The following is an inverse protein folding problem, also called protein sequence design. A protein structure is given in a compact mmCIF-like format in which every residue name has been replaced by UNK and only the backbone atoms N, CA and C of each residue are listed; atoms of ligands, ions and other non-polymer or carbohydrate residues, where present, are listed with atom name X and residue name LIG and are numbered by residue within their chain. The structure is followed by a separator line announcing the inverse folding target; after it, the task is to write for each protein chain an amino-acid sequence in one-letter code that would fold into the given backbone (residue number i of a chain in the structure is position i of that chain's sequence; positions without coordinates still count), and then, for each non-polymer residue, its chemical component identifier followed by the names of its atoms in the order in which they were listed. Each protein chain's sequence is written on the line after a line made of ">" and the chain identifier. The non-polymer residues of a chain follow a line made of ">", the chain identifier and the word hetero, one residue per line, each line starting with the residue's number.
data_IF_754714235616
#
_entry.id   IF_754714235616
#
_cell.length_a   1.000
_cell.length_b   1.000
_cell.length_c   1.000
_cell.angle_alpha   90.00
_cell.angle_beta   90.00
_cell.angle_gamma   90.00
#
_symmetry.space_group_name_H-M   'P 1'
#
loop_
_entity.id
_entity.type
_entity.pdbx_description
1 polymer ?
#
# COMPACT_ATOMS: atom_id res chain seq x y z
N UNK A 1 -30.98 -21.37 14.64
CA UNK A 1 -30.45 -19.87 14.21
C UNK A 1 -31.42 -19.14 12.92
N UNK A 2 -31.78 -17.77 12.81
CA UNK A 2 -32.56 -17.19 11.91
C UNK A 2 -31.80 -16.93 10.89
N UNK A 3 -32.52 -17.59 10.00
CA UNK A 3 -32.16 -17.71 8.52
C UNK A 3 -31.69 -15.98 8.08
N UNK A 4 -30.92 -15.95 6.96
CA UNK A 4 -29.95 -14.59 6.57
C UNK A 4 -31.19 -13.87 5.95
N UNK A 5 -32.34 -13.86 5.40
CA UNK A 5 -33.60 -12.99 5.03
C UNK A 5 -34.36 -12.31 6.15
N UNK A 6 -34.14 -13.24 7.27
CA UNK A 6 -34.66 -12.82 8.47
C UNK A 6 -34.26 -11.78 9.15
N UNK A 7 -32.66 -11.81 9.03
CA UNK A 7 -31.97 -10.75 9.46
C UNK A 7 -32.01 -9.48 8.81
N UNK A 8 -32.32 -9.89 7.93
CA UNK A 8 -32.39 -8.53 6.57
C UNK A 8 -34.16 -7.85 6.65
N UNK A 9 -34.74 -8.52 6.94
CA UNK A 9 -35.93 -8.12 7.54
C UNK A 9 -36.01 -7.65 8.92
N UNK A 10 -35.27 -7.97 9.55
CA UNK A 10 -34.75 -7.25 10.82
C UNK A 10 -34.01 -6.01 11.00
N UNK A 11 -32.89 -5.55 9.83
CA UNK A 11 -32.09 -4.62 10.08
C UNK A 11 -33.00 -3.33 9.30
N UNK A 12 -34.13 -3.10 8.92
CA UNK A 12 -34.63 -2.24 8.20
C UNK A 12 -34.10 -1.73 6.80
N UNK A 13 -34.79 -1.06 6.06
CA UNK A 13 -34.66 -0.46 4.86
C UNK A 13 -33.39 0.44 4.86
N UNK A 14 -32.43 0.08 3.54
CA UNK A 14 -31.35 1.22 3.93
C UNK A 14 -31.65 2.54 3.84
N UNK A 15 -30.86 2.88 5.18
CA UNK A 15 -31.00 4.06 5.79
C UNK A 15 -30.14 5.47 5.60
N UNK A 16 -30.57 6.13 5.84
CA UNK A 16 -29.56 7.49 5.27
C UNK A 16 -28.24 7.55 5.89
N UNK A 17 -27.94 6.80 6.90
CA UNK A 17 -26.28 6.40 6.82
C UNK A 17 -26.04 5.61 6.48
N UNK A 18 -26.41 4.36 6.28
CA UNK A 18 -25.70 3.40 5.25
C UNK A 18 -25.86 4.14 3.92
N UNK A 19 -26.30 4.80 3.39
CA UNK A 19 -26.54 5.66 1.76
C UNK A 19 -25.22 6.52 1.64
N UNK A 20 -24.87 6.98 3.11
CA UNK A 20 -23.71 7.80 3.28
C UNK A 20 -21.96 6.76 2.83
N UNK A 21 -22.30 6.12 4.03
CA UNK A 21 -21.18 4.90 3.75
C UNK A 21 -21.14 4.58 2.60
N UNK A 22 -21.74 4.32 2.27
CA UNK A 22 -21.99 3.61 0.75
C UNK A 22 -21.63 4.63 -0.63
N UNK A 23 -22.01 5.53 -0.51
CA UNK A 23 -21.80 7.20 -1.39
C UNK A 23 -19.95 6.97 -1.16
N UNK A 24 -20.06 7.31 0.24
CA UNK A 24 -17.66 7.44 0.96
C UNK A 24 -17.36 5.98 -0.12
N UNK A 25 -17.45 4.96 0.19
CA UNK A 25 -17.13 3.95 -0.36
C UNK A 25 -17.13 3.70 -1.93
N UNK A 26 -18.33 4.09 -2.52
CA UNK A 26 -18.19 4.44 -4.06
C UNK A 26 -17.08 5.05 -4.45
N UNK A 27 -17.17 6.47 -3.76
CA UNK A 27 -16.26 7.25 -4.30
C UNK A 27 -14.77 7.00 -3.93
N UNK A 28 -13.96 5.98 -3.01
CA UNK A 28 -12.89 5.60 -3.01
C UNK A 28 -12.83 4.23 -4.16
N UNK A 29 -14.12 4.15 -4.46
CA UNK A 29 -14.24 2.73 -5.70
C UNK A 29 -13.75 3.39 -6.94
N UNK A 30 -13.55 4.80 -7.22
CA UNK A 30 -13.92 5.40 -8.38
C UNK A 30 -12.33 5.38 -8.53
N UNK A 31 -11.47 5.78 -7.58
CA UNK A 31 -10.15 6.19 -7.60
C UNK A 31 -9.66 4.65 -7.78
N UNK A 32 -9.92 3.49 -7.43
CA UNK A 32 -9.12 2.32 -7.79
C UNK A 32 -9.61 1.97 -8.70
N UNK A 33 -10.79 2.27 -9.72
CA UNK A 33 -11.15 1.97 -10.91
C UNK A 33 -10.06 2.73 -12.35
N UNK A 34 -10.20 3.59 -11.83
CA UNK A 34 -8.61 4.55 -12.56
C UNK A 34 -7.41 3.70 -12.65
N UNK A 35 -6.97 3.14 -11.35
CA UNK A 35 -5.41 2.29 -11.00
C UNK A 35 -5.37 1.13 -11.99
N UNK A 36 -6.88 0.28 -11.53
CA UNK A 36 -6.66 -0.57 -12.58
C UNK A 36 -6.77 -0.42 -14.33
N UNK A 37 -8.00 0.54 -14.65
CA UNK A 37 -7.48 1.02 -15.80
C UNK A 37 -6.26 1.39 -16.92
N UNK A 38 -5.91 2.73 -15.84
CA UNK A 38 -4.48 2.78 -16.10
C UNK A 38 -3.44 1.47 -16.57
N UNK A 39 -3.44 0.60 -15.52
CA UNK A 39 -2.58 -0.85 -16.03
C UNK A 39 -2.91 -0.90 -17.73
N UNK A 40 -3.88 -1.02 -18.02
CA UNK A 40 -4.64 -1.85 -19.60
C UNK A 40 -3.98 -0.77 -21.01
N UNK A 41 -3.97 0.60 -20.26
CA UNK A 41 -3.32 1.89 -21.04
C UNK A 41 -1.91 1.30 -20.97
N UNK A 42 -1.04 0.88 -19.66
CA UNK A 42 0.29 1.14 -19.67
C UNK A 42 0.92 -0.38 -20.55
N UNK A 43 -0.07 -1.31 -20.43
CA UNK A 43 0.25 -2.74 -20.67
C UNK A 43 -0.51 -3.08 -22.18
N UNK A 44 -0.68 -1.86 -23.11
CA UNK A 44 -0.96 -2.31 -24.89
C UNK A 44 -0.25 -2.80 -25.46
N UNK A 45 -0.26 -3.63 -25.79
CA UNK A 45 1.28 -4.67 -26.81
C UNK A 45 0.59 -3.35 -28.39
N UNK A 46 2.22 -3.19 -28.74
CA UNK A 46 1.94 -2.07 -29.70
C UNK A 46 1.40 -3.51 -30.89
N UNK A 47 0.95 -2.79 -32.17
CA UNK A 47 0.68 -3.97 -32.77
C UNK A 47 1.79 -4.04 -33.94
N UNK A 48 2.86 -3.41 -34.30
CA UNK A 48 4.01 -3.56 -35.39
C UNK A 48 5.39 -3.56 -33.83
N UNK A 49 5.87 -4.64 -34.15
CA UNK A 49 7.43 -4.97 -33.80
C UNK A 49 7.76 -6.51 -34.26
N UNK A 50 9.09 -6.43 -34.50
CA UNK A 50 9.74 -7.23 -34.86
C UNK A 50 11.20 -7.61 -33.69
N UNK A 51 12.03 -8.52 -34.38
CA UNK A 51 13.44 -8.73 -33.52
C UNK A 51 14.48 -8.70 -34.63
N UNK A 52 15.44 -7.79 -33.85
CA UNK A 52 16.44 -7.58 -34.87
C UNK A 52 18.07 -8.70 -34.42
N UNK A 53 17.81 -9.56 -35.20
CA UNK A 53 18.99 -10.15 -35.07
C UNK A 53 20.34 -9.11 -35.26
N UNK A 54 21.66 -9.71 -34.78
CA UNK A 54 22.95 -9.11 -35.23
C UNK A 54 23.32 -8.82 -36.60
N UNK A 55 23.03 -9.67 -37.39
CA UNK A 55 23.33 -9.27 -39.29
C UNK A 55 21.99 -8.33 -39.67
N UNK A 56 20.96 -8.49 -39.11
CA UNK A 56 20.04 -7.40 -39.54
C UNK A 56 20.16 -5.60 -38.87
N UNK A 57 20.33 -6.18 -38.05
CA UNK A 57 21.48 -4.48 -37.38
C UNK A 57 21.89 -4.13 -37.78
N UNK A 58 23.68 -4.78 -38.45
CA UNK A 58 24.43 -4.18 -38.86
C UNK A 58 24.07 -3.94 -40.62
N UNK A 59 23.11 -5.01 -41.09
CA UNK A 59 22.94 -4.37 -42.11
C UNK A 59 21.99 -2.96 -42.59
N UNK A 60 21.09 -3.12 -41.01
CA UNK A 60 20.20 -1.70 -40.72
C UNK A 60 21.21 -0.49 -40.54
N UNK A 61 22.21 -0.52 -40.16
CA UNK A 61 23.24 0.86 -40.41
C UNK A 61 24.10 0.87 -41.14
N UNK A 62 24.42 -0.19 -42.11
CA UNK A 62 24.93 0.24 -43.25
C UNK A 62 24.08 0.46 -44.19
N UNK A 63 23.46 0.04 -44.33
CA UNK A 63 22.06 0.60 -45.15
C UNK A 63 21.31 1.73 -45.32
N UNK A 64 21.24 2.47 -44.07
CA UNK A 64 20.45 3.51 -43.36
C UNK A 64 19.13 3.42 -43.46
N UNK A 65 18.73 2.18 -43.44
CA UNK A 65 17.23 2.26 -43.10
C UNK A 65 15.84 2.76 -42.51
N UNK A 66 14.87 3.19 -42.78
CA UNK A 66 13.97 3.00 -41.96
C UNK A 66 13.65 1.97 -40.73
N UNK A 67 12.80 2.24 -40.01
CA UNK A 67 12.28 1.56 -39.35
C UNK A 67 10.82 0.23 -40.20
N UNK A 68 10.35 1.13 -41.12
CA UNK A 68 9.29 0.39 -41.58
C UNK A 68 10.44 -0.10 -42.93
N UNK A 69 10.90 0.14 -43.30
CA UNK A 69 11.55 -0.50 -44.56
C UNK A 69 12.41 -1.70 -44.01
N UNK A 70 13.01 -1.46 -42.82
CA UNK A 70 13.81 -2.69 -41.94
C UNK A 70 12.64 -3.78 -41.78
N UNK A 71 11.07 -3.31 -41.14
CA UNK A 71 10.40 -4.04 -40.79
C UNK A 71 9.91 -5.39 -42.45
N UNK A 72 9.60 -4.27 -43.15
CA UNK A 72 8.99 -4.55 -44.41
C UNK A 72 10.22 -5.84 -45.44
N UNK A 73 11.52 -5.51 -45.13
CA UNK A 73 12.67 -6.42 -45.80
C UNK A 73 13.16 -7.46 -44.43
N UNK A 74 12.62 -7.74 -42.97
CA UNK A 74 13.57 -8.29 -42.49
C UNK A 74 12.40 -9.31 -41.54
N UNK A 75 11.42 -8.79 -41.48
CA UNK A 75 9.88 -9.54 -41.03
C UNK A 75 9.47 -10.61 -41.72
N UNK A 76 9.05 -11.64 -41.17
CA UNK A 76 8.67 -12.86 -41.67
C UNK A 76 7.21 -12.53 -41.88
N UNK A 77 6.62 -13.11 -43.23
CA UNK A 77 4.91 -12.56 -43.50
C UNK A 77 3.85 -13.22 -42.13
N UNK A 78 3.16 -13.11 -42.37
CA UNK A 78 1.63 -13.24 -41.15
C UNK A 78 0.98 -14.43 -41.37
N UNK A 79 1.82 -15.29 -40.78
CA UNK A 79 0.82 -17.12 -40.68
C UNK A 79 0.78 -17.18 -39.14
N UNK A 80 -0.84 -16.42 -38.90
CA UNK A 80 -1.14 -17.27 -37.32
C UNK A 80 -0.80 -16.00 -36.23
N UNK A 81 -0.91 -15.04 -35.94
CA UNK A 81 -0.57 -14.71 -34.85
C UNK A 81 0.49 -14.58 -34.26
N UNK A 82 1.67 -14.93 -34.28
CA UNK A 82 2.81 -15.44 -34.07
C UNK A 82 3.88 -14.69 -34.69
N UNK A 83 3.64 -13.80 -35.55
CA UNK A 83 4.67 -13.21 -37.01
C UNK A 83 5.93 -12.39 -36.46
N UNK A 84 5.55 -11.70 -35.27
CA UNK A 84 6.46 -10.64 -34.91
C UNK A 84 7.11 -11.54 -33.52
N UNK A 85 7.00 -12.89 -33.21
CA UNK A 85 8.30 -13.72 -32.31
C UNK A 85 8.86 -14.12 -33.09
N UNK A 86 8.97 -14.51 -34.42
CA UNK A 86 9.95 -15.57 -35.13
C UNK A 86 10.92 -14.18 -35.53
N UNK A 87 11.77 -14.48 -36.42
CA UNK A 87 13.38 -13.67 -37.17
C UNK A 87 13.51 -14.87 -37.96
N UNK A 88 14.15 -14.23 -39.53
CA UNK A 88 15.28 -14.98 -40.14
C UNK A 88 16.19 -14.77 -39.48
N UNK A 89 16.96 -16.02 -39.74
CA UNK A 89 18.21 -16.17 -39.03
C UNK A 89 19.02 -15.86 -40.41
N UNK A 90 19.46 -14.61 -40.75
CA UNK A 90 20.75 -14.00 -41.95
C UNK A 90 21.58 -14.53 -41.89
N UNK A 91 22.58 -14.86 -40.01
CA UNK A 91 23.74 -15.47 -40.10
C UNK A 91 24.06 -16.45 -40.59
N UNK A 92 22.88 -17.31 -41.13
CA UNK A 92 23.26 -18.89 -42.06
C UNK A 92 23.78 -18.30 -43.03
N UNK A 93 23.55 -17.02 -43.67
CA UNK A 93 24.40 -16.68 -45.07
C UNK A 93 25.36 -16.93 -45.03
N UNK A 94 26.11 -16.78 -44.27
CA UNK A 94 27.90 -16.35 -44.32
C UNK A 94 28.20 -18.08 -44.36
N UNK A 95 27.70 -19.15 -44.20
CA UNK A 95 27.85 -20.55 -44.46
C UNK A 95 27.51 -21.22 -45.50
N UNK A 96 26.39 -20.69 -46.48
CA UNK A 96 25.55 -20.98 -47.51
C UNK A 96 26.61 -21.04 -48.87
N UNK A 97 27.28 -21.70 -49.92
CA UNK A 97 27.88 -21.74 -51.09
C UNK A 97 27.54 -20.13 -52.21
N UNK A 98 26.67 -19.26 -51.70
CA UNK A 98 26.16 -17.97 -52.70
C UNK A 98 26.91 -16.69 -51.41
N UNK A 99 28.30 -17.54 -50.65
CA UNK A 99 28.94 -16.11 -49.51
C UNK A 99 28.83 -14.68 -50.33
N UNK A 100 28.01 -14.23 -50.85
CA UNK A 100 27.62 -12.82 -51.59
C UNK A 100 27.32 -11.96 -50.09
N UNK A 101 27.50 -10.90 -49.94
CA UNK A 101 27.38 -9.94 -48.86
C UNK A 101 25.63 -9.51 -48.72
N UNK A 102 24.89 -9.59 -47.62
CA UNK A 102 23.76 -9.58 -47.94
C UNK A 102 23.30 -8.19 -48.52
N UNK A 103 22.51 -8.11 -49.66
CA UNK A 103 21.85 -6.41 -50.28
C UNK A 103 21.17 -5.78 -49.55
N UNK A 104 21.66 -4.50 -49.55
CA UNK A 104 20.62 -3.42 -49.38
C UNK A 104 18.91 -3.68 -50.00
N UNK A 105 19.25 -3.90 -50.39
CA UNK A 105 17.65 -3.93 -51.87
C UNK A 105 16.52 -5.68 -51.13
N UNK A 106 17.41 -6.43 -51.10
CA UNK A 106 17.05 -7.92 -50.98
C UNK A 106 17.88 -8.44 -50.31
N UNK A 107 17.95 -8.64 -48.65
CA UNK A 107 18.55 -9.85 -47.85
C UNK A 107 18.17 -11.40 -48.01
N UNK A 108 16.80 -11.24 -48.55
CA UNK A 108 16.42 -12.91 -48.86
C UNK A 108 16.91 -13.42 -49.83
N UNK A 109 17.16 -12.84 -50.77
CA UNK A 109 17.95 -13.27 -52.12
C UNK A 109 18.97 -13.73 -52.24
N UNK A 110 19.76 -13.64 -50.89
CA UNK A 110 21.15 -14.95 -50.40
C UNK A 110 20.81 -16.23 -49.98
N UNK A 111 19.57 -16.65 -49.65
CA UNK A 111 19.19 -17.56 -49.51
C UNK A 111 18.26 -18.50 -50.79
N UNK A 112 18.75 -19.88 -50.78
CA UNK A 112 17.60 -20.61 -52.06
C UNK A 112 16.30 -20.68 -51.68
N UNK A 113 15.45 -20.28 -52.63
CA UNK A 113 14.27 -20.36 -52.66
C UNK A 113 13.71 -18.73 -51.84
N UNK A 114 14.46 -17.81 -51.71
CA UNK A 114 14.14 -16.35 -51.26
C UNK A 114 13.69 -16.91 -50.13
N UNK A 115 13.98 -17.57 -49.19
CA UNK A 115 13.71 -18.27 -47.81
C UNK A 115 14.71 -18.45 -46.88
N UNK A 116 15.26 -17.70 -45.74
CA UNK A 116 15.76 -17.97 -44.68
C UNK A 116 15.15 -18.98 -43.47
N UNK A 117 16.21 -19.50 -42.84
CA UNK A 117 15.18 -20.29 -41.89
C UNK A 117 15.01 -19.80 -40.81
N UNK A 118 13.84 -20.21 -39.66
CA UNK A 118 13.21 -19.03 -39.06
C UNK A 118 13.72 -19.38 -37.59
N UNK A 119 14.26 -19.01 -36.48
CA UNK A 119 14.25 -19.23 -35.22
C UNK A 119 13.41 -17.95 -34.36
N UNK A 120 13.02 -18.91 -33.19
CA UNK A 120 12.78 -18.05 -31.76
C UNK A 120 13.00 -16.83 -31.67
N UNK A 121 12.70 -15.26 -31.70
CA UNK A 121 13.17 -14.07 -30.86
C UNK A 121 13.82 -14.26 -29.26
N UNK A 122 14.76 -14.61 -29.16
CA UNK A 122 15.02 -14.39 -27.67
C UNK A 122 15.91 -12.19 -27.42
N UNK A 123 15.58 -11.88 -27.93
CA UNK A 123 16.39 -10.10 -27.44
C UNK A 123 16.29 -9.24 -28.87
N UNK A 124 16.54 -8.09 -28.36
CA UNK A 124 16.84 -7.45 -29.69
C UNK A 124 15.52 -6.91 -30.08
N UNK A 125 14.49 -6.17 -29.62
CA UNK A 125 13.41 -6.20 -29.96
C UNK A 125 13.18 -4.54 -29.80
N UNK A 126 12.55 -4.35 -31.43
CA UNK A 126 12.36 -3.11 -32.10
C UNK A 126 10.59 -2.49 -31.78
N UNK A 127 10.06 -1.89 -31.64
CA UNK A 127 8.62 -1.45 -31.21
C UNK A 127 8.40 -0.36 -32.43
N UNK A 128 7.94 -0.12 -32.94
CA UNK A 128 7.31 0.93 -33.62
C UNK A 128 5.72 1.69 -33.03
N UNK A 129 6.19 2.83 -32.33
CA UNK A 129 4.86 3.35 -31.61
C UNK A 129 5.36 4.78 -31.06
N UNK A 130 4.45 5.81 -31.17
CA UNK A 130 4.72 7.21 -30.45
C UNK A 130 5.16 6.86 -29.01
N UNK A 131 4.24 5.98 -28.30
CA UNK A 131 4.50 6.42 -26.88
C UNK A 131 5.39 4.93 -26.12
N UNK A 132 6.17 4.55 -25.07
CA UNK A 132 6.49 3.90 -24.35
C UNK A 132 5.58 3.25 -23.86
N UNK A 133 5.42 2.16 -23.67
CA UNK A 133 4.79 0.85 -23.06
C UNK A 133 5.17 0.26 -21.89
N UNK A 134 4.82 -0.02 -21.04
CA UNK A 134 5.44 -1.47 -19.96
C UNK A 134 5.92 -2.40 -20.85
N UNK A 135 5.06 -2.74 -21.37
CA UNK A 135 5.54 -4.17 -22.87
C UNK A 135 6.92 -3.78 -23.38
N UNK A 136 7.23 -2.74 -24.06
CA UNK A 136 7.73 -2.30 -24.58
C UNK A 136 9.40 -2.04 -24.44
N UNK A 137 9.40 -1.66 -22.77
CA UNK A 137 10.32 -0.81 -22.41
C UNK A 137 10.90 -2.44 -21.68
N UNK A 138 10.20 -3.10 -21.09
CA UNK A 138 10.99 -4.38 -20.07
C UNK A 138 10.69 -6.05 -21.56
N UNK A 139 10.72 -5.22 -22.57
CA UNK A 139 10.17 -6.64 -24.00
C UNK A 139 9.64 -7.82 -23.03
N UNK A 140 8.34 -7.85 -23.14
CA UNK A 140 7.12 -8.39 -22.30
C UNK A 140 6.41 -9.29 -23.60
N UNK A 141 7.04 -9.32 -24.36
CA UNK A 141 6.47 -9.94 -25.87
C UNK A 141 6.64 -11.79 -26.03
N UNK A 142 5.85 -12.36 -26.74
CA UNK A 142 5.81 -14.03 -27.41
C UNK A 142 6.36 -14.33 -25.40
N UNK A 143 7.45 -15.10 -25.15
CA UNK A 143 7.22 -16.24 -23.88
C UNK A 143 7.54 -15.11 -23.13
N UNK A 144 7.43 -13.70 -22.50
CA UNK A 144 7.43 -13.16 -21.70
C UNK A 144 6.00 -12.30 -21.35
N UNK A 145 5.10 -12.23 -22.02
CA UNK A 145 3.56 -12.10 -22.35
C UNK A 145 2.72 -12.26 -21.01
N UNK A 146 2.90 -13.28 -20.23
CA UNK A 146 2.61 -14.05 -19.27
C UNK A 146 2.64 -13.19 -17.82
N UNK A 147 3.68 -12.11 -18.15
CA UNK A 147 4.41 -11.68 -16.76
C UNK A 147 3.18 -10.07 -16.99
N UNK A 148 2.49 -10.19 -17.83
CA UNK A 148 1.55 -9.07 -17.33
C UNK A 148 0.40 -9.54 -16.66
N UNK A 149 -0.09 -11.13 -17.24
CA UNK A 149 -0.88 -11.47 -16.35
C UNK A 149 -0.89 -11.72 -14.56
N UNK A 150 0.35 -11.99 -14.87
CA UNK A 150 0.97 -11.81 -13.15
C UNK A 150 1.28 -10.55 -12.78
N UNK A 151 1.35 -9.90 -13.24
CA UNK A 151 1.62 -8.40 -12.28
C UNK A 151 -0.25 -7.85 -11.99
N UNK A 152 -0.99 -8.05 -12.86
CA UNK A 152 -2.38 -8.16 -11.87
C UNK A 152 -2.43 -9.03 -10.71
N UNK A 153 -1.88 -10.30 -10.78
CA UNK A 153 -2.12 -11.25 -9.49
C UNK A 153 -1.41 -10.68 -8.65
N UNK A 154 0.08 -9.91 -8.56
CA UNK A 154 0.26 -9.51 -7.80
C UNK A 154 -0.04 -8.29 -7.12
N UNK A 155 -0.61 -7.58 -8.06
CA UNK A 155 -1.66 -6.23 -7.26
C UNK A 155 -2.51 -6.45 -6.54
N UNK A 156 -3.39 -7.95 -7.32
CA UNK A 156 -4.77 -8.68 -6.10
C UNK A 156 -4.19 -9.08 -5.24
N UNK A 157 -3.14 -9.54 -4.98
CA UNK A 157 -2.55 -9.95 -3.95
C UNK A 157 -1.74 -9.30 -2.76
N UNK A 158 -1.77 -8.51 -3.37
CA UNK A 158 -1.44 -7.35 -3.06
C UNK A 158 -2.30 -6.16 -1.83
N UNK A 159 -3.64 -5.86 -2.63
CA UNK A 159 -4.27 -5.58 -2.37
C UNK A 159 -5.15 -6.54 -1.19
N UNK A 160 -5.02 -8.08 -1.35
CA UNK A 160 -5.84 -8.45 -0.23
C UNK A 160 -4.76 -8.29 1.12
N UNK A 161 -3.22 -8.92 0.95
CA UNK A 161 -2.58 -8.08 2.11
C UNK A 161 -2.66 -7.01 2.73
N UNK A 162 -2.93 -6.37 1.66
CA UNK A 162 -2.77 -4.90 2.18
C UNK A 162 -4.17 -4.27 2.93
N UNK A 163 -5.60 -5.21 2.43
CA UNK A 163 -6.51 -4.61 3.59
C UNK A 163 -6.45 -5.41 4.88
N UNK A 164 -5.43 -6.72 5.06
CA UNK A 164 -5.69 -6.95 6.04
C UNK A 164 -4.69 -6.75 7.11
N UNK A 165 -3.79 -5.42 6.63
CA UNK A 165 -2.83 -4.84 7.21
C UNK A 165 -2.69 -2.92 7.43
N UNK A 166 -3.37 -2.80 6.25
CA UNK A 166 -3.07 -1.30 5.46
C UNK A 166 -4.19 -0.83 6.83
N UNK A 167 -5.21 -0.86 7.48
CA UNK A 167 -5.78 -0.21 8.33
C UNK A 167 -5.27 -0.26 9.60
N UNK A 168 -4.24 -0.70 9.98
CA UNK A 168 -3.65 -1.38 11.06
C UNK A 168 -2.70 -0.43 10.95
N UNK A 169 -1.51 -0.80 10.18
CA UNK A 169 -0.88 0.05 9.43
C UNK A 169 -0.75 1.76 9.12
N UNK A 170 -1.37 1.94 8.78
CA UNK A 170 -2.26 3.17 8.77
C UNK A 170 -2.32 3.67 10.14
N UNK A 171 -2.76 3.59 10.65
CA UNK A 171 -3.26 3.96 12.33
C UNK A 171 -1.63 3.99 13.12
N UNK A 172 -1.15 3.62 12.12
CA UNK A 172 0.43 3.09 13.41
C UNK A 172 1.25 4.03 12.87
N UNK A 173 1.43 4.26 11.37
CA UNK A 173 2.13 5.68 10.66
C UNK A 173 1.53 6.94 11.13
N UNK A 174 0.25 6.97 11.44
CA UNK A 174 -0.31 8.00 11.71
C UNK A 174 0.01 8.32 13.01
N UNK A 175 0.14 7.83 14.10
CA UNK A 175 -0.13 7.54 15.66
C UNK A 175 1.84 8.13 15.69
N UNK A 176 2.67 7.59 14.49
CA UNK A 176 3.93 7.61 15.16
C UNK A 176 4.36 9.34 14.13
N UNK A 177 3.61 9.57 13.33
CA UNK A 177 3.90 10.72 12.40
C UNK A 177 3.38 11.85 13.54
N UNK A 178 2.62 11.46 14.21
CA UNK A 178 1.55 12.57 15.41
C UNK A 178 2.87 12.81 16.42
N UNK A 179 2.66 11.70 17.26
CA UNK A 179 3.76 11.83 18.37
C UNK A 179 5.00 12.25 17.62
N UNK A 180 5.83 12.02 16.78
CA UNK A 180 7.43 12.92 16.34
C UNK A 180 7.10 14.17 16.16
N UNK A 181 5.77 14.20 15.51
CA UNK A 181 6.07 15.80 15.01
C UNK A 181 5.00 16.57 16.26
N UNK A 182 4.51 16.02 17.20
CA UNK A 182 4.09 16.74 18.87
C UNK A 182 5.78 16.88 19.25
N UNK A 183 6.70 16.30 19.31
CA UNK A 183 7.92 15.98 20.09
C UNK A 183 8.41 17.20 19.05
N UNK A 184 8.92 17.21 17.69
CA UNK A 184 9.31 18.31 17.12
C UNK A 184 8.96 19.51 17.27
N UNK A 185 7.94 19.45 16.87
CA UNK A 185 6.90 20.70 17.11
C UNK A 185 7.38 21.65 18.81
N UNK A 186 8.30 20.96 20.04
CA UNK A 186 8.81 22.10 20.79
C UNK A 186 10.21 22.54 20.42
N UNK A 187 10.52 22.06 19.49
CA UNK A 187 11.88 23.03 18.53
C UNK A 187 11.58 23.95 18.09
N UNK A 188 10.00 24.29 17.20
CA UNK A 188 9.73 25.60 16.48
C UNK A 188 9.69 26.68 17.59
N UNK A 189 8.44 26.52 18.47
CA UNK A 189 7.68 27.21 19.55
C UNK A 189 8.63 28.03 19.76
N UNK A 190 8.14 29.54 19.88
CA UNK A 190 9.37 30.44 20.87
C UNK A 190 9.06 30.47 22.37
N UNK A 191 9.85 29.89 23.20
CA UNK A 191 9.33 29.80 24.68
C UNK A 191 11.01 29.71 24.74
N UNK A 192 10.60 29.02 26.27
CA UNK A 192 11.73 28.10 26.88
C UNK A 192 11.81 27.01 26.99
N UNK A 193 13.05 26.19 26.11
CA UNK A 193 13.03 25.00 25.15
C UNK A 193 13.42 23.77 26.40
N UNK A 194 13.94 24.33 27.60
CA UNK A 194 14.25 23.68 28.92
C UNK A 194 12.91 23.33 29.84
N UNK A 195 11.90 24.41 29.95
CA UNK A 195 10.66 23.94 30.51
C UNK A 195 9.86 23.32 29.47
N UNK A 196 9.82 23.36 28.77
CA UNK A 196 9.07 22.57 27.07
C UNK A 196 9.71 21.46 27.46
N UNK A 197 10.89 20.47 27.23
CA UNK A 197 11.30 19.91 27.68
C UNK A 197 11.14 18.99 28.52
N UNK A 198 10.94 19.77 29.82
CA UNK A 198 10.53 19.28 31.26
C UNK A 198 9.37 18.75 31.47
N UNK A 199 8.39 19.41 31.14
CA UNK A 199 7.10 19.06 30.67
C UNK A 199 6.50 17.89 29.84
N UNK A 200 7.36 17.77 29.14
CA UNK A 200 7.72 16.65 27.77
C UNK A 200 7.79 15.44 28.95
N UNK A 201 9.06 15.03 29.05
CA UNK A 201 9.40 14.10 29.82
C UNK A 201 8.69 13.47 30.83
N UNK A 202 8.08 14.53 31.74
CA UNK A 202 7.07 14.46 33.46
C UNK A 202 6.00 13.89 32.27
N UNK A 203 5.06 14.43 31.34
CA UNK A 203 3.81 13.77 30.97
C UNK A 203 4.55 12.59 30.65
N UNK A 204 5.06 11.44 30.32
CA UNK A 204 5.07 10.08 30.18
C UNK A 204 4.76 9.28 31.40
N UNK A 205 5.13 9.75 32.26
CA UNK A 205 5.38 9.01 33.64
C UNK A 205 3.67 8.86 33.83
N UNK A 206 2.50 9.45 34.09
CA UNK A 206 1.44 9.96 34.21
C UNK A 206 0.67 9.27 33.09
N UNK A 207 1.31 8.98 31.73
CA UNK A 207 0.71 8.39 30.33
C UNK A 207 0.45 6.79 31.11
N UNK A 208 1.92 6.32 30.80
CA UNK A 208 1.90 5.12 31.66
C UNK A 208 1.23 4.34 32.64
N UNK A 209 1.25 4.97 33.70
CA UNK A 209 0.23 4.95 35.01
C UNK A 209 -1.36 4.89 34.23
N UNK A 210 -1.67 6.14 33.28
CA UNK A 210 -2.95 5.83 33.18
C UNK A 210 -3.28 4.60 32.56
N UNK A 211 -2.38 4.37 31.90
CA UNK A 211 -2.36 3.29 30.68
C UNK A 211 -2.93 2.08 31.55
N UNK A 212 -2.12 1.96 32.64
CA UNK A 212 -2.09 0.60 33.39
C UNK A 212 -3.52 0.46 33.94
N UNK A 213 -4.18 1.42 34.37
CA UNK A 213 -5.46 1.90 35.31
C UNK A 213 -6.28 1.37 34.20
N UNK A 214 -6.34 2.01 32.59
CA UNK A 214 -7.29 1.89 31.85
C UNK A 214 -7.60 0.81 31.18
N UNK A 215 -6.31 -0.18 30.81
CA UNK A 215 -6.35 -0.89 30.09
C UNK A 215 -7.05 -2.62 30.87
N UNK A 216 -6.94 -2.60 32.52
CA UNK A 216 -7.45 -3.17 33.31
C UNK A 216 -9.23 -3.12 33.20
N UNK A 217 -9.50 -1.43 33.95
CA UNK A 217 -10.55 -1.15 34.03
C UNK A 217 -11.81 -1.31 32.62
N UNK A 218 -11.45 -0.66 31.44
CA UNK A 218 -12.11 -0.45 30.48
C UNK A 218 -12.02 -1.14 29.20
N UNK A 219 -11.12 -2.38 29.29
CA UNK A 219 -10.58 -3.08 28.07
C UNK A 219 -9.41 -1.99 27.51
N UNK A 220 -8.75 -2.44 26.08
CA UNK A 220 -8.31 -2.33 25.14
C UNK A 220 -8.52 -1.39 24.02
N UNK A 221 -9.55 -1.53 23.10
CA UNK A 221 -9.88 -0.39 22.60
C UNK A 221 -10.80 0.86 22.97
N UNK A 222 -11.53 0.68 24.27
CA UNK A 222 -11.66 1.78 24.29
C UNK A 222 -10.94 3.24 24.86
N UNK A 223 -10.04 2.82 25.52
CA UNK A 223 -9.02 3.78 25.76
C UNK A 223 -8.26 3.84 24.41
N UNK A 224 -7.75 2.85 23.99
CA UNK A 224 -6.85 3.37 22.34
C UNK A 224 -7.96 4.60 21.86
N UNK A 225 -9.10 4.28 21.18
CA UNK A 225 -9.54 5.18 20.53
C UNK A 225 -9.63 6.69 21.28
N UNK A 226 -10.12 6.33 22.61
CA UNK A 226 -10.26 7.25 23.36
C UNK A 226 -8.77 8.18 23.80
N UNK A 227 -8.06 8.14 23.52
CA UNK A 227 -6.84 8.35 23.81
C UNK A 227 -6.20 9.19 22.50
N UNK A 228 -7.12 8.95 20.88
CA UNK A 228 -6.71 8.94 19.46
C UNK A 228 -7.22 10.33 19.61
N UNK A 229 -8.62 10.23 19.73
CA UNK A 229 -9.77 11.13 19.78
C UNK A 229 -9.22 12.50 20.92
N UNK A 230 -8.98 12.27 22.14
CA UNK A 230 -8.14 13.17 22.82
C UNK A 230 -7.16 14.04 22.74
N UNK A 231 -6.30 13.16 21.93
CA UNK A 231 -5.14 13.93 21.32
C UNK A 231 -5.32 14.65 19.91
N UNK A 232 -6.29 14.14 19.36
CA UNK A 232 -6.67 15.01 17.90
C UNK A 232 -7.21 16.11 18.27
N UNK A 233 -8.08 15.80 19.14
CA UNK A 233 -9.13 17.36 19.41
C UNK A 233 -8.24 18.36 20.09
N UNK A 234 -7.33 17.78 21.34
CA UNK A 234 -6.41 18.97 21.47
C UNK A 234 -5.30 19.70 20.53
N UNK A 235 -5.00 18.73 19.66
CA UNK A 235 -3.94 19.32 18.34
C UNK A 235 -5.13 20.61 17.54
N UNK A 236 -6.36 20.35 17.10
CA UNK A 236 -7.18 20.86 16.60
C UNK A 236 -7.77 22.44 17.82
N UNK A 237 -7.89 22.27 18.94
CA UNK A 237 -7.76 23.25 19.46
C UNK A 237 -6.78 23.99 20.12
N UNK A 238 -5.53 23.71 19.98
CA UNK A 238 -3.94 24.20 20.20
C UNK A 238 -4.00 24.91 19.16
N UNK A 239 -4.24 24.72 17.96
CA UNK A 239 -4.00 25.12 16.66
C UNK A 239 -4.85 26.75 16.63
N UNK A 240 -6.20 26.74 16.73
CA UNK A 240 -7.06 27.88 17.06
C UNK A 240 -7.23 28.96 17.97
N UNK A 241 -5.99 28.58 19.37
CA UNK A 241 -6.28 29.72 20.48
C UNK A 241 -4.94 30.56 19.91
N UNK A 242 -5.35 31.60 20.49
CA UNK A 242 -4.69 33.15 20.54
C UNK A 242 -3.27 33.43 21.10
N UNK A 243 -2.48 33.92 21.13
CA UNK A 243 -1.20 33.88 21.49
C UNK A 243 -1.12 34.60 22.81
N UNK A 244 -1.96 35.12 23.16
CA UNK A 244 -2.41 36.21 24.57
C UNK A 244 -2.49 35.21 25.45
N UNK A 245 -2.69 33.89 25.81
CA UNK A 245 -2.95 32.72 26.87
C UNK A 245 -1.46 31.68 26.88
N UNK A 246 -1.12 32.43 27.04
CA UNK A 246 0.46 30.77 26.96
C UNK A 246 0.07 29.29 27.55
N UNK A 247 -0.23 29.70 29.38
CA UNK A 247 -1.13 28.65 29.32
C UNK A 247 -1.71 27.85 29.50
N UNK A 248 -2.84 28.25 28.97
CA UNK A 248 -3.88 27.95 28.34
C UNK A 248 -3.47 26.37 26.88
N UNK A 249 -2.73 27.46 26.21
CA UNK A 249 -2.05 26.85 25.47
C UNK A 249 -1.54 25.62 25.21
N UNK A 250 -0.24 25.60 26.10
CA UNK A 250 0.88 24.64 27.08
C UNK A 250 -0.18 23.59 27.47
N UNK A 251 -1.58 23.85 28.25
CA UNK A 251 -2.22 22.54 28.76
C UNK A 251 -2.98 21.74 28.02
N UNK A 252 -3.37 23.10 27.00
CA UNK A 252 -4.00 21.44 26.03
C UNK A 252 -3.58 20.78 24.58
N UNK A 253 -2.07 21.55 24.44
CA UNK A 253 -1.34 21.05 23.82
C UNK A 253 -0.77 19.73 24.83
N UNK A 254 -0.20 19.39 25.99
CA UNK A 254 0.40 18.74 26.92
C UNK A 254 -0.64 17.81 26.93
N UNK A 255 -2.06 17.59 27.19
CA UNK A 255 -3.32 17.11 26.73
C UNK A 255 -2.71 16.47 25.92
N UNK A 256 -2.83 16.95 24.70
CA UNK A 256 -2.73 16.63 23.23
C UNK A 256 -1.74 15.30 23.42
N UNK A 257 -0.41 15.69 23.72
CA UNK A 257 0.73 15.03 23.53
C UNK A 257 0.12 13.81 25.08
N UNK A 258 -0.58 13.83 26.42
CA UNK A 258 -0.64 12.47 26.79
C UNK A 258 -1.48 11.62 25.87
N UNK A 259 -2.81 11.91 25.24
CA UNK A 259 -3.33 11.60 24.38
C UNK A 259 -2.41 10.36 23.36
N UNK A 260 -1.62 11.49 22.83
CA UNK A 260 -0.76 10.40 22.00
C UNK A 260 0.12 9.73 22.34
N UNK A 261 0.79 9.74 23.54
CA UNK A 261 1.91 9.06 24.41
C UNK A 261 0.98 7.60 24.68
N UNK A 262 -0.34 7.96 24.93
CA UNK A 262 -1.56 6.86 25.63
C UNK A 262 -1.61 5.44 24.24
N UNK A 263 -1.54 6.47 23.22
CA UNK A 263 -2.40 5.92 21.90
C UNK A 263 -1.11 5.31 21.61
N UNK A 264 -0.04 5.48 21.56
CA UNK A 264 1.05 5.09 20.90
C UNK A 264 1.52 3.86 21.76
N UNK A 265 1.53 3.59 23.01
CA UNK A 265 1.87 2.42 23.76
C UNK A 265 1.09 1.81 23.47
N UNK A 266 -0.35 1.71 23.70
CA UNK A 266 -1.35 0.46 23.74
C UNK A 266 -1.62 0.53 21.86
N UNK A 267 -0.85 1.05 20.90
CA UNK A 267 -1.06 -0.10 20.17
C UNK A 267 -0.13 -0.90 19.87
N UNK A 268 1.48 -0.67 20.86
CA UNK A 268 1.96 -2.13 21.21
C UNK A 268 1.66 -2.85 21.58
N UNK A 269 0.78 -2.94 23.05
CA UNK A 269 0.10 -3.87 23.13
C UNK A 269 -1.34 -4.67 22.58
N UNK A 270 -1.76 -4.09 21.83
CA UNK A 270 -2.85 -4.10 20.75
C UNK A 270 -2.02 -5.37 20.00
N UNK A 271 -0.99 -4.47 19.24
CA UNK A 271 -0.52 -5.79 18.27
C UNK A 271 0.13 -7.40 19.04
N UNK A 272 0.62 -6.77 19.72
CA UNK A 272 1.09 -8.01 20.72
C UNK A 272 0.15 -9.38 20.62
N UNK A 273 -1.30 -8.78 21.33
CA UNK A 273 -1.88 -9.65 21.75
C UNK A 273 -3.21 -10.16 20.34
N UNK A 274 -3.11 -9.14 19.14
CA UNK A 274 -3.99 -9.51 18.34
C UNK A 274 -3.20 -10.72 16.92
N UNK A 275 -2.06 -10.34 17.02
CA UNK A 275 -1.03 -11.34 15.64
C UNK A 275 -0.98 -13.01 16.67
N UNK A 276 -0.89 -14.05 15.52
CA UNK A 276 -1.02 -15.37 15.97
C UNK A 276 0.18 -15.39 16.31
N UNK A 277 0.39 -16.37 17.15
CA UNK A 277 1.95 -16.50 17.32
C UNK A 277 2.97 -16.86 16.38
N UNK A 278 2.13 -17.58 15.22
CA UNK A 278 3.18 -17.78 14.06
C UNK A 278 3.21 -16.56 12.75
N UNK A 279 2.83 -16.38 13.22
CA UNK A 279 2.93 -15.00 12.28
C UNK A 279 2.98 -13.09 13.06
N UNK A 280 3.42 -13.38 14.57
CA UNK A 280 3.62 -12.21 15.42
C UNK A 280 4.61 -11.04 15.10
N UNK A 281 5.64 -12.00 15.19
CA UNK A 281 7.34 -11.33 15.62
C UNK A 281 7.08 -10.79 13.38
N UNK A 282 6.52 -11.30 12.41
CA UNK A 282 6.75 -10.60 11.31
C UNK A 282 5.89 -9.33 11.59
N UNK A 283 4.62 -9.80 11.66
CA UNK A 283 3.38 -8.28 12.08
C UNK A 283 3.70 -7.06 12.98
N UNK A 284 4.62 -7.32 14.18
CA UNK A 284 5.15 -6.21 14.54
C UNK A 284 6.41 -5.99 13.91
N UNK A 285 7.29 -6.42 13.29
CA UNK A 285 8.19 -6.30 12.43
C UNK A 285 8.07 -5.16 11.49
N UNK A 286 6.91 -5.56 10.52
CA UNK A 286 6.39 -4.95 9.33
C UNK A 286 5.97 -3.29 10.57
N UNK A 287 4.75 -3.54 10.98
CA UNK A 287 4.70 -2.73 11.79
C UNK A 287 5.44 -1.69 12.34
N UNK A 288 6.57 -1.94 13.16
CA UNK A 288 7.33 -1.09 13.61
C UNK A 288 8.50 -0.40 12.60
N UNK A 289 8.56 -1.17 11.59
CA UNK A 289 9.05 -0.27 10.11
C UNK A 289 8.41 0.75 10.00
N UNK A 290 7.02 0.97 9.98
CA UNK A 290 6.09 1.87 9.37
C UNK A 290 5.85 3.12 9.94
N UNK A 291 6.22 2.54 11.46
CA UNK A 291 6.48 3.57 12.58
C UNK A 291 7.51 4.42 12.34
N UNK A 292 8.94 3.47 11.84
CA UNK A 292 9.95 4.18 11.52
C UNK A 292 10.09 5.38 10.39
N UNK A 293 9.46 4.66 9.12
CA UNK A 293 9.19 5.75 7.84
C UNK A 293 8.03 7.06 8.48
N UNK A 294 7.10 6.49 9.34
CA UNK A 294 6.67 8.14 9.85
C UNK A 294 7.62 8.77 10.58
N UNK A 295 7.71 8.40 11.40
CA UNK A 295 9.36 9.15 12.17
C UNK A 295 10.17 9.99 11.27
N UNK A 296 10.19 9.20 10.22
CA UNK A 296 10.92 10.11 8.88
C UNK A 296 10.45 11.11 8.38
N UNK A 297 9.09 10.58 8.11
CA UNK A 297 8.74 11.84 7.37
C UNK A 297 7.97 12.91 8.09
N UNK A 298 7.45 13.04 9.58
CA UNK A 298 7.28 13.82 10.40
C UNK A 298 8.02 14.81 10.49
N UNK A 299 9.31 15.11 10.30
CA UNK A 299 10.39 16.10 10.41
C UNK A 299 9.80 16.89 9.03
N UNK A 300 9.69 16.18 8.38
CA UNK A 300 9.57 16.62 6.99
C UNK A 300 8.22 18.18 6.59
N UNK A 301 7.31 17.35 6.85
CA UNK A 301 5.65 17.48 6.90
C UNK A 301 5.82 19.23 7.99
N UNK A 302 6.47 18.69 9.14
CA UNK A 302 6.19 19.69 9.86
C UNK A 302 6.84 20.91 9.28
N UNK A 303 8.47 20.83 9.46
CA UNK A 303 9.25 22.01 8.71
C UNK A 303 8.71 22.59 7.47
N UNK A 304 8.36 21.88 6.26
CA UNK A 304 7.81 22.67 5.27
C UNK A 304 6.35 23.00 5.88
N UNK A 305 5.30 22.91 6.23
CA UNK A 305 4.24 23.15 6.49
C UNK A 305 4.70 24.47 7.71
N UNK A 306 5.27 24.16 8.31
CA UNK A 306 5.70 25.29 9.40
C UNK A 306 6.11 26.55 8.98
N UNK A 307 6.87 26.68 7.60
CA UNK A 307 6.97 27.55 6.82
C UNK A 307 5.92 28.38 6.06
N UNK A 308 5.18 27.94 5.57
CA UNK A 308 3.83 28.18 5.01
C UNK A 308 3.22 28.96 6.00
N UNK A 309 2.25 28.39 7.35
CA UNK A 309 1.47 28.64 8.49
C UNK A 309 1.85 27.77 9.54
N UNK A 310 2.58 28.17 10.39
CA UNK A 310 3.16 27.88 12.38
C UNK A 310 1.96 26.98 12.80
N UNK A 311 0.59 27.10 12.47
CA UNK A 311 0.03 26.14 13.28
C UNK A 311 -0.62 25.00 12.00
N UNK A 312 -0.20 25.47 10.56
CA UNK A 312 -0.74 24.55 9.39
C UNK A 312 -0.40 22.76 10.49
N UNK A 313 0.91 22.24 10.72
CA UNK A 313 0.98 20.58 10.79
C UNK A 313 0.08 20.41 12.03
N UNK A 314 -0.07 21.50 13.00
CA UNK A 314 -1.39 20.99 14.17
C UNK A 314 -2.54 20.73 14.07
N UNK A 315 -3.28 21.24 12.57
CA UNK A 315 -4.47 20.72 12.49
C UNK A 315 -4.22 19.74 11.68
N UNK A 316 -3.24 18.92 10.25
CA UNK A 316 -3.43 17.58 9.97
C UNK A 316 -2.43 16.85 10.64
N UNK A 317 -2.35 17.29 12.04
CA UNK A 317 -1.91 15.92 12.88
C UNK A 317 -3.22 15.75 13.79
N UNK A 318 -4.02 16.84 14.25
CA UNK A 318 -5.35 16.49 14.59
C UNK A 318 -6.21 16.02 13.71
N UNK A 319 -6.59 16.27 12.37
CA UNK A 319 -7.49 15.27 11.61
C UNK A 319 -6.99 14.29 11.61
N UNK A 320 -5.88 13.64 11.03
CA UNK A 320 -5.32 12.32 10.94
C UNK A 320 -5.64 11.77 12.52
N UNK A 321 -5.13 12.08 13.55
CA UNK A 321 -5.44 11.54 14.95
C UNK A 321 -6.71 11.18 15.61
N UNK A 322 -8.11 12.58 14.58
CA UNK A 322 -9.53 11.72 15.28
C UNK A 322 -9.79 10.87 14.51
N UNK A 323 -9.33 11.06 12.93
CA UNK A 323 -9.76 9.89 12.03
C UNK A 323 -9.51 8.67 12.65
N UNK A 324 -8.08 8.58 12.74
CA UNK A 324 -7.39 7.45 13.40
C UNK A 324 -8.56 6.96 14.96
N UNK A 325 -8.50 7.76 15.51
CA UNK A 325 -9.31 7.87 17.12
C UNK A 325 -10.94 6.79 16.53
N UNK A 326 -11.47 7.46 15.18
CA UNK A 326 -12.82 6.94 14.80
C UNK A 326 -12.54 5.66 14.28
N UNK A 327 -11.76 5.50 13.71
CA UNK A 327 -11.14 4.03 13.15
C UNK A 327 -10.83 2.89 14.08
N UNK A 328 -10.47 3.22 14.96
CA UNK A 328 -9.85 2.66 16.00
C UNK A 328 -11.33 2.00 16.69
N UNK A 329 -12.91 3.05 16.71
CA UNK A 329 -13.72 2.32 16.90
C UNK A 329 -14.43 0.85 16.35
N UNK A 330 -13.84 1.19 15.56
CA UNK A 330 -13.88 -0.06 14.08
C UNK A 330 -13.38 -1.67 14.95
N UNK A 331 -12.34 -1.68 15.83
CA UNK A 331 -11.62 -3.13 16.13
C UNK A 331 -12.37 -3.44 17.16
N UNK A 332 -11.94 -5.13 17.21
CA UNK A 332 -12.58 -6.13 18.00
C UNK A 332 -11.50 -5.69 19.35
N UNK A 333 -12.57 -6.24 20.41
CA UNK A 333 -11.92 -5.78 22.36
C UNK A 333 -11.34 -7.50 22.08
N UNK A 334 -10.36 -7.04 22.87
CA UNK A 334 -9.01 -8.43 23.28
C UNK A 334 -9.26 -8.55 24.68
N UNK A 335 -10.23 -8.27 25.03
CA UNK A 335 -9.92 -8.13 26.76
C UNK A 335 -10.46 -10.03 27.20
N UNK A 336 -8.92 -10.38 27.82
CA UNK A 336 -9.58 -11.60 28.66
C UNK A 336 -10.22 -12.65 27.52
N UNK A 337 -8.72 -12.99 26.39
CA UNK A 337 -9.39 -13.55 25.60
C UNK A 337 -7.24 -14.64 25.29
N UNK A 338 -7.64 -15.72 25.15
CA UNK A 338 -6.30 -16.09 25.10
C UNK A 338 -5.62 -16.27 23.96
N UNK A 339 -4.15 -15.90 24.04
CA UNK A 339 -3.57 -15.36 22.39
C UNK A 339 -3.83 -16.54 21.52
N UNK A 340 -4.35 -15.50 20.09
CA UNK A 340 -4.53 -16.95 19.42
C UNK A 340 -3.38 -17.28 19.15
N UNK A 341 -3.20 -19.15 19.05
CA UNK A 341 -2.22 -19.62 18.73
C UNK A 341 -2.53 -19.72 16.90
N UNK A 342 -3.45 -20.13 16.37
CA UNK A 342 -3.84 -20.32 14.81
C UNK A 342 -4.65 -18.79 14.00
N UNK A 343 -4.52 -18.97 12.89
CA UNK A 343 -5.19 -17.96 12.34
C UNK A 343 -6.88 -18.06 12.08
N UNK A 344 -7.33 -19.20 12.36
CA UNK A 344 -8.40 -20.00 12.09
C UNK A 344 -8.91 -19.30 14.36
N UNK A 345 -8.05 -18.86 15.12
CA UNK A 345 -8.85 -18.32 16.24
C UNK A 345 -8.86 -17.02 15.74
N UNK A 346 -8.35 -16.11 15.27
CA UNK A 346 -8.71 -14.54 14.92
C UNK A 346 -9.70 -14.59 14.10
N UNK A 347 -9.86 -15.64 12.77
CA UNK A 347 -11.11 -15.09 12.53
C UNK A 347 -12.60 -15.22 13.11
N UNK A 348 -12.56 -16.25 14.16
CA UNK A 348 -13.68 -16.24 15.13
C UNK A 348 -13.74 -14.85 16.11
N UNK A 349 -12.65 -13.87 15.88
CA UNK A 349 -12.69 -12.81 16.87
C UNK A 349 -13.73 -11.63 15.79
N UNK A 350 -13.28 -11.85 14.88
CA UNK A 350 -13.98 -10.67 13.87
C UNK A 350 -15.56 -11.39 13.48
N UNK A 351 -16.00 -12.20 14.01
CA UNK A 351 -17.65 -12.98 13.94
C UNK A 351 -18.44 -11.90 14.91
N UNK A 352 -19.43 -11.43 14.48
CA UNK A 352 -20.35 -10.66 15.36
C UNK A 352 -21.32 -11.66 16.54
N UNK A 353 -20.92 -13.25 16.27
CA UNK A 353 -21.87 -13.80 17.75
C UNK A 353 -21.00 -14.12 19.01
N UNK A 354 -19.70 -13.28 18.75
CA UNK A 354 -19.32 -13.43 20.08
C UNK A 354 -19.42 -12.36 21.61
N UNK A 355 -20.29 -12.18 21.54
CA UNK A 355 -20.90 -11.05 22.82
C UNK A 355 -21.82 -12.19 23.88
N UNK A 356 -21.65 -13.69 23.49
CA UNK A 356 -22.75 -14.03 24.67
C UNK A 356 -21.55 -15.05 25.75
N UNK A 357 -20.74 -15.42 25.49
CA UNK A 357 -19.67 -15.86 26.60
C UNK A 357 -19.35 -15.18 27.68
N UNK A 358 -19.80 -14.44 28.15
CA UNK A 358 -18.81 -13.63 29.39
C UNK A 358 -19.85 -13.09 30.39
N UNK A 359 -21.10 -14.25 30.53
CA UNK A 359 -22.12 -14.25 31.97
C UNK A 359 -22.85 -15.41 32.05
N UNK A 360 -21.51 -16.29 32.64
CA UNK A 360 -21.80 -17.48 33.08
C UNK A 360 -20.85 -17.89 34.00
N UNK A 361 -20.78 -17.51 35.04
CA UNK A 361 -19.99 -18.18 36.65
C UNK A 361 -19.24 -19.60 36.32
N UNK A 362 -18.33 -18.91 36.71
CA UNK A 362 -17.79 -20.90 37.46
C UNK A 362 -17.37 -21.97 36.33
N UNK A 363 -15.95 -22.42 36.53
CA UNK A 363 -15.45 -23.26 36.14
C UNK A 363 -15.95 -24.22 35.23
N UNK A 364 -14.82 -24.38 34.01
CA UNK A 364 -14.55 -25.53 33.29
C UNK A 364 -13.51 -25.05 32.39
N UNK A 365 -12.56 -26.27 33.22
CA UNK A 365 -10.97 -26.66 32.00
C UNK A 365 -11.56 -27.20 30.78
N UNK A 366 -11.60 -26.71 29.14
CA UNK A 366 -11.68 -27.74 28.09
C UNK A 366 -11.34 -28.71 27.91
N UNK A 367 -11.53 -29.78 28.18
CA UNK A 367 -11.03 -31.19 27.49
C UNK A 367 -11.62 -31.85 26.58
N UNK A 368 -10.87 -31.94 25.41
CA UNK A 368 -11.33 -32.40 24.06
C UNK A 368 -11.93 -33.90 24.32
N UNK A 369 -13.13 -34.11 23.65
CA UNK A 369 -13.51 -35.40 23.13
C UNK A 369 -14.87 -35.26 22.43
N UNK A 370 -15.15 -35.41 21.03
CA UNK A 370 -15.60 -36.43 20.17
C UNK A 370 -16.83 -35.36 19.43
#
# INVERSE_FOLDING_TARGET
>A
MPSFDEALQRAGEFGRFQRRVFLLLCLTGVTFAFLFVGVVFLGSRPERYWCRGPSAAALAERCGWSPEEEWNRTAPPERGGDAGCRRYLLEAANGSAAAGALSCADPLAAFPNRSAPLVPCRGGWRYVQAHSTIVSEFDLVCVNAWMLDLTQAVLNLGFLAGAFTLGYAADRFTSAVVYQGLVMRLGIIGGNLYIDFFISGVVELPAALLILLTIERFGRRLPFAGSNMVAGVACLVTAFLPEGIPWLRTTVATLGRLGITMAFEIVYLVNSELYPTTLRNFGVSLCSGLCDFGGIIAPFLLFRLAAIWLELPLIIFGILASVCGGLVMLLPETKGIALPETVDDVEKLGSPYSYKCVRKKKTQVCSSHL
#
